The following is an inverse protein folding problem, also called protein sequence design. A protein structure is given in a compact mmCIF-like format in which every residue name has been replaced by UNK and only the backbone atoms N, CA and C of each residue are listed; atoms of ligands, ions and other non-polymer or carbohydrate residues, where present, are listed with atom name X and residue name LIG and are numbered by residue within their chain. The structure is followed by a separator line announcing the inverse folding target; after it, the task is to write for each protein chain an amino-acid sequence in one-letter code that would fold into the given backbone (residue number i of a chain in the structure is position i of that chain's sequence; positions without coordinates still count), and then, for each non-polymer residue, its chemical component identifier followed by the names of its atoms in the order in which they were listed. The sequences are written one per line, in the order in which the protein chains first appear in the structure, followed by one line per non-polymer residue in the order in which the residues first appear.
data_IF_315268811492
#
_entry.id   IF_315268811492
#
_cell.length_a   1.000
_cell.length_b   1.000
_cell.length_c   1.000
_cell.angle_alpha   90.00
_cell.angle_beta   90.00
_cell.angle_gamma   90.00
#
_symmetry.space_group_name_H-M   'P 1'
#
loop_
_entity.id
_entity.type
_entity.pdbx_description
1 polymer ?
#
# COMPACT_ATOMS: atom_id res chain seq x y z
N UNK A 1 -8.27 22.62 0.22
CA UNK A 1 -9.21 20.94 -0.49
C UNK A 1 -8.85 20.39 0.17
N UNK A 2 -9.82 19.42 0.43
CA UNK A 2 -9.77 18.28 1.44
C UNK A 2 -8.72 17.04 1.07
N UNK A 3 -7.84 16.84 2.22
CA UNK A 3 -6.86 15.74 2.03
C UNK A 3 -7.46 15.04 2.91
N UNK A 4 -7.58 13.74 2.48
CA UNK A 4 -7.93 12.78 3.61
C UNK A 4 -7.07 11.40 3.73
N UNK A 5 -6.66 11.45 5.48
CA UNK A 5 -5.91 10.19 5.38
C UNK A 5 -6.26 9.53 6.33
N UNK A 6 -6.40 8.39 6.69
CA UNK A 6 -6.81 7.19 7.70
C UNK A 6 -6.80 5.86 7.47
N UNK A 7 -6.39 5.29 8.17
CA UNK A 7 -5.90 4.07 9.03
C UNK A 7 -7.26 3.03 8.67
N UNK A 8 -6.93 1.81 8.29
CA UNK A 8 -8.07 0.30 8.16
C UNK A 8 -7.08 -0.70 8.76
N UNK A 9 -7.73 -1.06 10.08
CA UNK A 9 -6.67 -2.32 10.51
C UNK A 9 -7.11 -3.79 9.99
N UNK A 10 -6.76 -4.35 9.31
CA UNK A 10 -6.71 -5.71 9.03
C UNK A 10 -6.96 -6.94 9.54
N UNK A 11 -6.05 -7.26 10.70
CA UNK A 11 -6.48 -8.21 11.43
C UNK A 11 -7.03 -7.80 13.02
N UNK A 12 -7.14 -8.88 13.74
CA UNK A 12 -7.64 -9.03 14.96
C UNK A 12 -6.84 -8.57 16.22
N UNK A 13 -5.49 -8.31 15.87
CA UNK A 13 -4.69 -7.78 17.31
C UNK A 13 -3.86 -6.60 16.90
N UNK A 14 -4.01 -5.65 15.36
CA UNK A 14 -3.93 -4.54 15.04
C UNK A 14 -2.57 -4.05 14.42
N UNK A 15 -2.16 -5.26 14.49
CA UNK A 15 -0.38 -5.62 13.62
C UNK A 15 -0.30 -5.05 12.22
N UNK A 16 -1.24 -4.97 11.62
CA UNK A 16 -1.67 -5.06 10.10
C UNK A 16 -2.46 -3.89 9.57
N UNK A 17 -2.09 -3.23 9.08
CA UNK A 17 -2.86 -2.15 8.92
C UNK A 17 -3.20 -1.43 7.54
N UNK A 18 -3.97 -0.59 6.89
CA UNK A 18 -3.89 -0.07 5.81
C UNK A 18 -4.19 0.83 5.78
N UNK A 19 -3.03 2.10 5.43
CA UNK A 19 -2.72 3.28 5.37
C UNK A 19 -3.19 3.95 3.87
N UNK A 20 -4.65 5.03 4.09
CA UNK A 20 -5.05 5.61 2.86
C UNK A 20 -4.52 6.40 2.84
N UNK A 21 -4.11 7.69 2.12
CA UNK A 21 -4.09 8.75 1.72
C UNK A 21 -4.73 9.38 0.24
N UNK A 22 -5.45 10.27 0.48
CA UNK A 22 -6.52 10.83 -0.63
C UNK A 22 -6.81 12.67 -1.15
N UNK A 23 -6.62 13.31 -2.20
CA UNK A 23 -6.45 14.16 -2.12
C UNK A 23 -7.39 14.75 -3.41
N UNK A 24 -8.12 15.37 -3.28
CA UNK A 24 -9.09 15.52 -4.32
C UNK A 24 -9.12 17.28 -4.71
N UNK A 25 -9.50 17.64 -5.82
CA UNK A 25 -9.27 18.92 -6.51
C UNK A 25 -10.75 19.35 -7.65
N UNK A 26 -11.12 20.38 -6.87
CA UNK A 26 -12.90 20.22 -7.86
C UNK A 26 -13.64 19.46 -7.69
N UNK A 27 -13.10 18.29 -6.57
CA UNK A 27 -14.55 17.25 -6.48
C UNK A 27 -14.30 16.15 -7.30
N UNK A 28 -12.86 16.35 -7.46
CA UNK A 28 -12.38 14.97 -8.62
C UNK A 28 -11.37 15.01 -7.64
N UNK A 29 -10.57 13.24 -7.12
CA UNK A 29 -9.35 12.13 -7.25
C UNK A 29 -8.30 12.91 -7.93
N UNK A 30 -7.67 13.19 -7.10
CA UNK A 30 -6.13 13.51 -7.87
C UNK A 30 -5.13 12.84 -7.49
N UNK A 31 -4.99 12.27 -6.62
CA UNK A 31 -3.76 11.75 -5.89
C UNK A 31 -4.41 10.63 -4.92
N UNK A 32 -3.61 9.46 -5.37
CA UNK A 32 -3.78 8.31 -3.99
C UNK A 32 -3.07 7.61 -3.53
N UNK A 33 -2.84 7.47 -2.59
CA UNK A 33 -2.12 6.25 -1.50
C UNK A 33 -2.84 5.33 -0.98
N UNK A 34 -2.03 3.75 -1.37
CA UNK A 34 -2.71 2.99 -0.50
C UNK A 34 -1.61 2.07 0.09
N UNK A 35 -1.02 2.06 1.26
CA UNK A 35 0.16 1.71 2.11
C UNK A 35 -0.27 0.47 2.90
N UNK A 36 0.30 -0.98 2.75
CA UNK A 36 0.33 -1.86 3.53
C UNK A 36 1.23 -1.66 4.49
N UNK A 37 1.27 -1.90 5.72
CA UNK A 37 1.69 -1.99 7.23
C UNK A 37 1.48 -3.01 7.64
N UNK A 38 2.55 -3.33 8.38
CA UNK A 38 2.76 -4.40 9.16
C UNK A 38 3.64 -4.50 10.42
N UNK A 39 3.52 -4.71 11.86
CA UNK A 39 3.89 -4.39 13.12
C UNK A 39 4.87 -5.26 12.97
N UNK A 40 6.10 -5.39 12.66
CA UNK A 40 7.46 -6.50 12.98
C UNK A 40 8.47 -6.01 13.87
N UNK A 41 8.70 -6.60 14.99
CA UNK A 41 9.80 -6.25 15.97
C UNK A 41 9.62 -4.86 16.37
N UNK A 42 8.81 -4.63 16.74
CA UNK A 42 8.21 -3.29 17.64
C UNK A 42 8.17 -2.07 16.65
N UNK A 43 8.19 -2.27 15.27
CA UNK A 43 7.90 -1.27 14.26
C UNK A 43 7.22 -1.16 12.91
N UNK A 44 6.95 -0.53 12.63
CA UNK A 44 5.92 -0.37 11.51
C UNK A 44 6.60 -0.48 10.11
N UNK A 45 6.50 -1.55 9.23
CA UNK A 45 7.01 -1.63 8.07
C UNK A 45 6.24 -1.49 7.08
N UNK A 46 6.40 -0.63 5.63
CA UNK A 46 5.55 -0.33 4.90
C UNK A 46 6.50 -1.89 3.75
N UNK A 47 5.10 -3.14 3.41
CA UNK A 47 5.28 -3.85 2.82
C UNK A 47 4.98 -3.94 1.58
N UNK A 48 3.58 -3.19 1.06
CA UNK A 48 3.18 -2.80 -0.51
C UNK A 48 2.96 -1.26 -0.14
N UNK A 49 3.06 -0.58 -1.45
CA UNK A 49 2.52 0.88 -1.60
C UNK A 49 1.98 1.03 -3.25
N UNK A 50 1.09 1.44 -2.84
CA UNK A 50 0.10 1.52 -4.32
C UNK A 50 0.09 3.49 -4.51
N UNK A 51 0.86 4.09 -5.84
CA UNK A 51 0.40 5.16 -5.47
C UNK A 51 0.58 5.91 -7.13
N UNK A 52 0.42 7.20 -7.58
CA UNK A 52 -0.28 7.19 -8.90
C UNK A 52 0.85 8.42 -9.17
N UNK A 53 1.90 8.68 -8.61
CA UNK A 53 2.80 9.74 -8.65
C UNK A 53 3.38 9.88 -10.17
N UNK A 54 4.22 10.63 -10.63
CA UNK A 54 4.76 10.26 -11.84
C UNK A 54 3.52 10.01 -12.79
N UNK A 55 2.26 10.34 -12.66
CA UNK A 55 1.74 9.99 -13.76
C UNK A 55 1.03 8.84 -14.65
N UNK A 56 1.49 7.97 -13.67
CA UNK A 56 0.80 6.33 -13.91
C UNK A 56 0.71 5.67 -12.51
N UNK A 57 -0.17 4.63 -12.44
CA UNK A 57 -0.91 4.17 -11.01
C UNK A 57 0.50 2.50 -11.44
N UNK A 58 0.99 2.47 -10.10
CA UNK A 58 1.83 1.53 -9.65
C UNK A 58 1.65 1.01 -8.15
N UNK A 59 2.81 -0.44 -8.16
CA UNK A 59 2.56 -0.64 -6.87
C UNK A 59 4.44 -0.98 -7.05
N UNK A 60 4.41 -0.63 -5.41
CA UNK A 60 6.00 -1.32 -5.14
C UNK A 60 5.94 -2.04 -4.29
N UNK A 61 6.67 -3.00 -4.49
CA UNK A 61 6.58 -4.56 -3.42
C UNK A 61 7.91 -3.78 -2.41
N UNK A 62 8.17 -3.84 -1.33
CA UNK A 62 9.21 -3.14 -0.93
C UNK A 62 9.61 -4.31 -0.26
N UNK A 63 11.04 -4.65 -0.31
CA UNK A 63 11.98 -5.45 0.63
C UNK A 63 12.30 -5.03 2.11
N UNK A 64 12.66 -6.10 2.92
CA UNK A 64 13.61 -5.66 3.63
C UNK A 64 14.89 -4.71 4.23
N UNK A 65 15.45 -4.49 2.91
CA UNK A 65 16.90 -3.73 2.78
C UNK A 65 16.32 -2.62 2.22
N UNK A 66 15.19 -1.73 2.23
CA UNK A 66 14.93 -0.99 1.29
C UNK A 66 14.23 -1.00 0.35
N UNK A 67 14.96 -2.10 -0.63
CA UNK A 67 14.92 -2.01 -2.22
C UNK A 67 13.39 -2.40 -2.57
N UNK A 68 13.16 -1.82 -3.86
CA UNK A 68 11.37 -2.37 -4.12
C UNK A 68 11.31 -2.52 -5.70
N UNK A 69 10.43 -2.96 -5.83
CA UNK A 69 10.01 -3.67 -7.50
C UNK A 69 8.84 -2.83 -7.81
N UNK A 70 8.77 -1.90 -8.71
CA UNK A 70 7.85 -1.57 -9.29
C UNK A 70 7.06 -2.24 -10.45
N UNK A 71 5.98 -1.85 -10.13
CA UNK A 71 5.26 -2.64 -11.20
C UNK A 71 4.05 -1.93 -11.99
N UNK A 72 3.86 -1.29 -12.90
CA UNK A 72 2.78 -0.28 -13.52
C UNK A 72 1.70 -1.45 -13.17
N UNK A 73 0.31 -0.59 -13.29
CA UNK A 73 -0.54 -0.98 -13.43
C UNK A 73 -1.89 -0.21 -14.44
N UNK A 74 -2.31 -0.75 -15.25
CA UNK A 74 -2.71 -0.37 -16.49
C UNK A 74 -4.23 0.25 -16.25
N UNK A 75 -4.45 0.75 -15.36
CA UNK A 75 -6.08 1.50 -14.24
C UNK A 75 -5.61 3.34 -14.86
N UNK A 76 -6.17 3.97 -15.51
CA UNK A 76 -6.05 5.28 -16.12
C UNK A 76 -7.10 5.83 -14.86
N UNK A 77 -8.46 5.45 -14.80
CA UNK A 77 -9.17 6.11 -13.59
C UNK A 77 -8.55 5.97 -12.55
N UNK A 78 -8.73 6.88 -11.28
CA UNK A 78 -8.23 7.19 -9.96
C UNK A 78 -9.01 6.49 -8.98
N UNK A 79 -10.41 6.59 -9.07
CA UNK A 79 -11.41 5.92 -8.67
C UNK A 79 -11.31 4.35 -8.56
N UNK A 80 -10.86 3.92 -10.09
CA UNK A 80 -10.93 2.28 -10.06
C UNK A 80 -9.82 1.79 -9.62
N UNK A 81 -8.65 2.93 -9.64
CA UNK A 81 -7.32 2.57 -8.85
C UNK A 81 -7.45 2.30 -7.92
N UNK A 82 -8.14 3.55 -6.98
CA UNK A 82 -8.41 3.16 -5.43
C UNK A 82 -9.35 1.56 -4.89
N UNK A 83 -10.23 1.10 -5.57
CA UNK A 83 -11.08 0.47 -5.80
C UNK A 83 -10.07 -0.93 -5.35
N UNK A 84 -9.46 -0.91 -6.63
CA UNK A 84 -8.07 -2.01 -6.93
C UNK A 84 -7.22 -2.18 -6.03
N UNK A 85 -6.32 -1.04 -5.34
CA UNK A 85 -5.84 -1.00 -4.39
C UNK A 85 -5.91 -1.59 -3.01
N UNK A 86 -7.25 -1.31 -2.49
CA UNK A 86 -7.70 -1.77 -1.52
C UNK A 86 -8.24 -2.96 -1.27
N UNK A 87 -8.78 -3.80 -2.18
CA UNK A 87 -9.05 -5.11 -2.20
C UNK A 87 -8.41 -5.93 -2.90
N UNK A 88 -7.09 -5.31 -3.19
CA UNK A 88 -6.05 -6.43 -3.36
C UNK A 88 -5.08 -6.49 -1.69
N UNK A 89 -5.17 -5.44 -1.17
CA UNK A 89 -4.43 -5.37 -0.02
C UNK A 89 -5.56 -6.29 0.86
N UNK A 90 -6.84 -5.53 1.10
CA UNK A 90 -7.25 -6.49 1.97
C UNK A 90 -7.19 -8.61 1.62
N UNK A 91 -7.05 -8.91 0.00
CA UNK A 91 -7.75 -9.71 0.06
C UNK A 91 -6.30 -10.43 0.28
N UNK A 92 -5.08 -9.69 -0.28
CA UNK A 92 -3.72 -10.55 -0.13
C UNK A 92 -2.29 -10.28 0.61
N UNK A 93 -3.49 -9.49 2.03
CA UNK A 93 -1.94 -8.86 2.57
C UNK A 93 -1.21 -9.68 3.70
N UNK A 94 -2.20 -10.77 3.74
CA UNK A 94 -1.18 -12.27 4.22
C UNK A 94 -0.23 -12.66 3.13
N UNK A 95 -0.31 -12.39 2.74
CA UNK A 95 0.62 -13.36 1.39
C UNK A 95 1.75 -12.24 1.19
N UNK A 96 1.09 -11.08 1.00
CA UNK A 96 2.21 -10.50 0.93
C UNK A 96 3.47 -10.10 2.14
N UNK A 97 2.96 -10.35 3.13
CA UNK A 97 3.18 -10.21 4.70
C UNK A 97 4.42 -11.58 4.73
N UNK A 98 3.82 -12.97 4.32
CA UNK A 98 4.76 -13.65 4.03
C UNK A 98 5.57 -13.71 3.29
N UNK A 99 5.84 -12.84 1.94
CA UNK A 99 6.93 -13.23 0.86
C UNK A 99 7.77 -12.15 1.66
N UNK A 100 7.46 -11.21 2.41
CA UNK A 100 8.54 -10.54 3.52
C UNK A 100 9.03 -11.05 4.18
N UNK A 101 8.27 -11.51 5.38
CA UNK A 101 9.39 -12.33 5.92
C UNK A 101 9.66 -13.26 5.75
N UNK A 102 9.62 -13.97 4.13
CA UNK A 102 10.90 -14.82 3.74
C UNK A 102 11.94 -14.07 3.60
N UNK A 103 11.78 -13.22 2.91
CA UNK A 103 12.93 -12.01 2.36
C UNK A 103 13.77 -11.62 3.63
N UNK A 104 13.25 -11.38 4.67
CA UNK A 104 13.76 -10.67 5.90
C UNK A 104 14.77 -12.00 6.50
N UNK A 105 13.93 -12.89 6.28
CA UNK A 105 15.09 -14.57 6.74
C UNK A 105 16.18 -14.48 6.44
N UNK A 106 15.77 -14.25 5.03
CA UNK A 106 16.86 -14.28 4.07
C UNK A 106 18.33 -13.45 3.89
N UNK A 107 18.15 -12.35 4.45
CA UNK A 107 18.77 -10.99 4.88
C UNK A 107 19.80 -11.44 5.61
N UNK A 108 20.20 -13.00 6.69
CA UNK A 108 20.83 -13.00 8.04
C UNK A 108 22.04 -13.84 7.13
#
# INVERSE_FOLDING_TARGET
MPDKEFIKILDKLGEERLRVKLKTEKGKLNYIVFQYESFIGNKWHTVIRYDCSHGFFHRDVIFPNGQKEKYEIAIENLKDASSYAEQDIKDRWEWYKEKYLQKLKKQK
#
